data_IF_772798313399
#
_entry.id   IF_772798313399
#
_cell.length_a   1.000
_cell.length_b   1.000
_cell.length_c   1.000
_cell.angle_alpha   90.00
_cell.angle_beta   90.00
_cell.angle_gamma   90.00
#
_symmetry.space_group_name_H-M   'P 1'
#
loop_
_entity.id
_entity.type
_entity.pdbx_description
1 polymer ?
#
# COMPACT_ATOMS: atom_id res chain seq x y z
N UNK A 1 -6.11 -5.25 -18.23
CA UNK A 1 -5.39 -4.15 -17.65
C UNK A 1 -4.61 -4.33 -16.38
N UNK A 2 -3.46 -3.47 -16.56
CA UNK A 2 -2.67 -4.07 -15.62
C UNK A 2 -2.88 -2.98 -13.85
N UNK A 3 -3.28 -3.70 -13.08
CA UNK A 3 -3.79 -3.11 -11.79
C UNK A 3 -2.85 -2.82 -10.99
N UNK A 4 -1.09 -2.60 -11.34
CA UNK A 4 0.08 -2.34 -11.51
C UNK A 4 0.08 -0.80 -11.47
N UNK A 5 0.52 -0.12 -10.17
CA UNK A 5 0.97 1.24 -10.20
C UNK A 5 2.67 0.68 -11.03
N UNK A 6 2.83 1.61 -11.94
CA UNK A 6 3.97 1.57 -12.67
C UNK A 6 4.87 2.71 -11.82
N UNK A 7 6.08 2.65 -11.85
CA UNK A 7 7.05 3.44 -11.90
C UNK A 7 8.31 4.16 -12.31
N UNK A 8 7.75 5.29 -12.87
CA UNK A 8 9.07 5.62 -13.92
C UNK A 8 9.94 6.51 -13.58
N UNK A 9 10.84 6.98 -13.13
CA UNK A 9 12.84 7.65 -13.18
C UNK A 9 12.95 8.31 -14.52
N UNK A 10 12.76 9.39 -14.29
CA UNK A 10 13.48 10.29 -15.05
C UNK A 10 14.35 11.09 -14.53
N UNK A 11 15.28 12.04 -15.40
CA UNK A 11 16.09 13.31 -15.16
C UNK A 11 15.70 13.90 -15.93
N UNK A 12 15.93 15.44 -14.83
CA UNK A 12 15.85 16.86 -15.99
C UNK A 12 16.69 18.04 -15.20
N UNK A 13 16.31 19.13 -15.70
CA UNK A 13 17.30 20.19 -14.95
C UNK A 13 16.25 21.19 -14.79
N UNK A 14 16.30 21.51 -13.22
CA UNK A 14 15.89 22.72 -12.91
C UNK A 14 16.53 23.78 -11.74
N UNK A 15 16.39 24.99 -12.31
CA UNK A 15 17.46 26.33 -12.24
C UNK A 15 19.36 25.99 -12.21
N UNK A 16 19.40 24.92 -13.08
CA UNK A 16 20.91 24.60 -13.35
C UNK A 16 20.96 23.11 -12.86
N UNK A 17 20.35 22.82 -11.89
CA UNK A 17 20.78 21.67 -11.11
C UNK A 17 20.01 20.44 -11.83
N UNK A 18 20.42 19.28 -11.41
CA UNK A 18 20.22 18.09 -12.20
C UNK A 18 18.86 17.52 -10.80
N UNK A 19 17.55 17.67 -11.50
CA UNK A 19 16.92 16.70 -10.48
C UNK A 19 16.68 15.20 -11.30
N UNK A 20 15.93 14.53 -10.36
CA UNK A 20 15.79 12.94 -10.97
C UNK A 20 14.21 13.01 -10.57
N UNK A 21 12.76 12.86 -11.36
CA UNK A 21 12.14 12.70 -10.94
C UNK A 21 11.21 11.49 -10.61
N UNK A 22 10.79 10.98 -10.12
CA UNK A 22 10.11 9.60 -9.78
C UNK A 22 8.59 9.94 -9.61
N UNK A 23 7.77 8.86 -11.11
CA UNK A 23 6.54 8.78 -10.89
C UNK A 23 5.53 7.54 -10.52
N UNK A 24 5.04 7.42 -9.85
CA UNK A 24 3.81 6.74 -9.94
C UNK A 24 2.83 6.45 -10.98
N UNK A 25 2.30 6.00 -11.18
CA UNK A 25 1.19 6.33 -12.56
C UNK A 25 0.65 4.78 -12.54
N UNK A 26 -1.10 4.62 -12.32
CA UNK A 26 -1.97 3.85 -12.26
C UNK A 26 -2.62 3.98 -13.43
N UNK A 27 -2.37 3.26 -14.57
CA UNK A 27 -3.15 3.44 -15.78
C UNK A 27 -2.57 4.79 -16.43
N UNK A 28 -3.53 5.54 -16.43
CA UNK A 28 -2.98 6.86 -16.85
C UNK A 28 -3.10 7.91 -15.97
N UNK A 29 -3.57 7.78 -14.48
CA UNK A 29 -3.44 8.78 -13.20
C UNK A 29 -2.61 8.74 -12.46
N UNK A 30 -1.65 10.04 -12.62
CA UNK A 30 -0.38 9.87 -12.27
C UNK A 30 -0.81 9.94 -10.32
N UNK A 31 -0.51 9.20 -10.12
CA UNK A 31 -0.65 8.56 -8.43
C UNK A 31 0.12 9.28 -7.40
N UNK A 32 1.24 9.14 -7.74
CA UNK A 32 2.39 10.18 -6.96
C UNK A 32 3.65 10.70 -7.66
N UNK A 33 4.27 11.75 -7.40
CA UNK A 33 5.60 12.64 -7.62
C UNK A 33 6.00 12.86 -6.64
N UNK A 34 7.76 12.62 -7.08
CA UNK A 34 8.44 12.52 -5.59
C UNK A 34 10.15 13.41 -6.52
N UNK A 35 10.46 13.89 -5.89
CA UNK A 35 11.72 14.89 -6.42
C UNK A 35 13.02 14.70 -5.78
N UNK A 36 14.04 14.58 -6.16
CA UNK A 36 15.04 13.61 -5.72
C UNK A 36 16.32 14.76 -6.49
N UNK A 37 17.72 14.86 -5.35
CA UNK A 37 18.75 15.35 -6.03
C UNK A 37 19.83 14.13 -5.59
N UNK A 38 20.86 14.33 -6.34
CA UNK A 38 21.91 13.02 -6.84
C UNK A 38 22.95 14.25 -5.61
N UNK A 39 23.52 13.08 -4.70
CA UNK A 39 24.81 13.51 -3.80
C UNK A 39 25.23 12.52 -4.03
N UNK A 40 27.02 12.81 -3.00
CA UNK A 40 28.16 11.96 -3.04
C UNK A 40 28.06 10.60 -2.57
N UNK A 41 26.87 10.74 -1.77
CA UNK A 41 26.37 9.33 -1.18
C UNK A 41 25.10 8.55 -1.76
N UNK A 42 24.61 9.25 -3.13
CA UNK A 42 23.38 8.73 -3.70
C UNK A 42 22.25 9.75 -4.08
N UNK A 43 20.96 9.80 -3.89
CA UNK A 43 19.88 10.51 -3.90
C UNK A 43 19.52 10.85 -2.63
N UNK A 44 18.80 11.78 -2.82
CA UNK A 44 18.23 12.38 -1.33
C UNK A 44 17.19 13.55 -1.74
N UNK A 45 16.02 13.04 -1.04
CA UNK A 45 13.83 13.24 -1.83
C UNK A 45 14.17 15.05 -1.60
N UNK A 46 13.92 15.53 -2.61
CA UNK A 46 13.76 17.33 -2.21
C UNK A 46 11.99 17.27 -1.53
N UNK A 47 11.89 18.21 -0.75
CA UNK A 47 10.98 19.01 -0.41
C UNK A 47 9.78 19.49 -1.56
N UNK A 48 8.88 18.87 -1.32
CA UNK A 48 7.83 19.52 -2.61
C UNK A 48 7.73 20.76 -2.53
N UNK A 49 7.12 21.14 -1.46
CA UNK A 49 7.16 22.80 -1.44
C UNK A 49 8.46 23.49 -1.83
N UNK A 50 9.83 22.58 -2.09
CA UNK A 50 11.08 23.37 -2.50
C UNK A 50 10.67 23.54 -4.43
N UNK A 51 9.89 22.42 -5.14
CA UNK A 51 9.29 22.60 -5.95
C UNK A 51 8.27 23.94 -6.44
N UNK A 52 8.19 24.24 -7.10
CA UNK A 52 7.13 25.23 -7.91
C UNK A 52 6.18 24.49 -8.24
N UNK A 53 4.99 24.56 -7.79
CA UNK A 53 3.61 23.95 -8.51
C UNK A 53 3.99 23.56 -10.27
N UNK A 54 4.32 24.95 -10.98
CA UNK A 54 4.31 25.21 -11.99
C UNK A 54 5.51 24.15 -12.79
N UNK A 55 6.34 24.05 -11.95
CA UNK A 55 8.07 22.94 -12.37
C UNK A 55 7.29 21.96 -12.71
N UNK A 56 6.35 21.37 -11.33
CA UNK A 56 6.01 19.68 -11.37
C UNK A 56 4.94 19.36 -12.10
N UNK A 57 3.93 20.60 -12.53
CA UNK A 57 3.51 19.68 -14.00
C UNK A 57 4.15 20.17 -15.18
N UNK A 58 4.91 21.28 -15.51
CA UNK A 58 5.80 21.00 -16.41
C UNK A 58 6.57 19.56 -16.73
N UNK A 59 7.06 19.33 -15.85
CA UNK A 59 7.80 17.82 -15.41
C UNK A 59 7.47 17.02 -16.10
N UNK A 60 5.92 16.94 -15.25
CA UNK A 60 4.96 15.44 -15.38
C UNK A 60 4.51 15.54 -16.94
N UNK A 61 4.51 16.43 -17.48
CA UNK A 61 4.18 17.45 -19.10
C UNK A 61 5.60 16.41 -19.89
N UNK A 62 6.79 17.13 -19.72
CA UNK A 62 7.61 16.14 -20.53
C UNK A 62 8.14 15.21 -20.46
N UNK A 63 7.76 14.49 -18.71
CA UNK A 63 7.94 13.18 -19.15
C UNK A 63 7.33 12.31 -19.89
N UNK A 64 5.92 12.58 -19.84
CA UNK A 64 4.68 12.09 -20.42
C UNK A 64 4.95 11.78 -22.04
N UNK A 65 5.70 12.96 -22.03
CA UNK A 65 5.86 13.64 -24.07
C UNK A 65 7.19 12.65 -23.99
N UNK A 66 8.06 11.98 -23.24
CA UNK A 66 9.31 11.64 -23.51
C UNK A 66 10.68 12.10 -23.68
N UNK A 67 9.99 13.82 -23.59
CA UNK A 67 10.64 14.38 -23.46
C UNK A 67 11.85 14.81 -22.46
N UNK A 68 12.21 13.80 -21.76
CA UNK A 68 13.08 13.61 -20.67
C UNK A 68 14.22 13.04 -20.79
N UNK A 69 15.60 13.05 -20.39
CA UNK A 69 16.09 12.04 -20.28
C UNK A 69 16.05 10.57 -19.56
N UNK A 70 16.20 9.34 -19.79
CA UNK A 70 15.95 8.48 -19.18
C UNK A 70 17.22 8.08 -18.18
N UNK A 71 17.08 7.56 -16.62
CA UNK A 71 18.28 7.51 -16.32
C UNK A 71 19.14 6.25 -16.39
N UNK A 72 19.75 6.03 -16.51
CA UNK A 72 20.62 4.68 -16.89
C UNK A 72 20.77 3.37 -15.80
N UNK A 73 20.97 2.29 -16.30
CA UNK A 73 20.54 0.88 -15.14
C UNK A 73 21.31 1.36 -14.26
N UNK A 74 22.79 2.07 -14.21
CA UNK A 74 23.72 2.02 -12.94
C UNK A 74 22.95 3.25 -11.63
N UNK A 75 22.20 4.41 -12.67
CA UNK A 75 21.92 5.32 -11.85
C UNK A 75 20.32 4.72 -11.21
N UNK A 76 19.71 4.25 -11.79
CA UNK A 76 18.30 3.53 -10.94
C UNK A 76 18.98 2.40 -9.93
N UNK A 77 20.01 1.71 -10.15
CA UNK A 77 20.25 0.87 -9.28
C UNK A 77 20.76 1.73 -7.80
N UNK A 78 21.49 2.76 -7.95
CA UNK A 78 21.67 3.61 -6.70
C UNK A 78 20.31 4.09 -6.48
N UNK A 79 19.61 4.69 -7.00
CA UNK A 79 18.20 4.85 -7.07
C UNK A 79 17.49 4.16 -5.99
N UNK A 80 17.39 3.11 -6.28
CA UNK A 80 16.89 2.23 -5.95
C UNK A 80 17.35 1.79 -4.27
N UNK A 81 18.79 1.64 -4.38
CA UNK A 81 19.33 1.78 -3.00
C UNK A 81 19.14 2.66 -2.05
N UNK A 82 19.34 3.65 -2.27
CA UNK A 82 18.79 5.03 -1.76
C UNK A 82 17.57 5.24 -1.31
N UNK A 83 16.84 5.01 -1.89
CA UNK A 83 14.61 4.43 -1.86
C UNK A 83 14.82 3.73 -0.46
N UNK A 84 15.50 2.35 -0.93
CA UNK A 84 15.17 1.19 -0.01
C UNK A 84 15.88 1.89 1.38
N UNK A 85 16.89 2.66 1.52
CA UNK A 85 17.43 2.73 2.61
C UNK A 85 16.40 4.13 3.58
N UNK A 86 15.98 4.88 2.45
CA UNK A 86 15.19 5.94 3.13
C UNK A 86 13.67 5.30 3.33
N UNK A 87 13.25 4.77 3.01
CA UNK A 87 11.94 3.90 3.45
C UNK A 87 12.31 3.05 5.02
N UNK A 88 13.26 2.67 4.86
CA UNK A 88 13.78 1.31 6.31
C UNK A 88 14.01 3.22 7.44
N UNK A 89 14.76 3.75 7.04
CA UNK A 89 14.97 5.26 8.26
C UNK A 89 13.65 6.16 8.53
N UNK A 90 12.74 5.90 7.69
CA UNK A 90 11.62 6.78 7.63
C UNK A 90 10.37 5.34 8.57
N UNK A 91 10.37 4.25 7.97
CA UNK A 91 9.46 3.69 8.82
C UNK A 91 10.26 3.21 10.48
N UNK A 92 11.45 3.56 10.52
CA UNK A 92 11.65 3.41 12.17
C UNK A 92 11.27 4.48 12.74
N UNK A 93 11.30 5.72 11.93
CA UNK A 93 10.74 7.03 12.53
C UNK A 93 8.86 7.23 12.59
N UNK A 94 8.15 7.12 11.56
CA UNK A 94 6.79 6.44 11.86
C UNK A 94 6.51 5.90 12.92
N UNK A 95 7.23 4.53 13.16
CA UNK A 95 6.76 3.42 14.62
C UNK A 95 7.11 4.22 15.84
N UNK A 96 8.52 4.84 15.84
CA UNK A 96 8.99 5.89 17.04
C UNK A 96 7.91 7.04 17.25
N UNK A 97 7.68 8.00 16.01
CA UNK A 97 6.27 9.26 16.16
C UNK A 97 4.96 8.27 16.80
N UNK A 98 4.76 7.73 16.04
CA UNK A 98 2.99 6.76 15.97
C UNK A 98 3.09 6.14 17.73
N UNK A 99 3.99 5.56 18.28
CA UNK A 99 4.24 5.19 19.71
C UNK A 99 4.08 6.20 20.36
N UNK A 100 4.62 7.78 20.55
CA UNK A 100 4.49 8.34 21.62
C UNK A 100 3.10 9.46 20.95
N UNK A 101 2.48 9.41 19.91
CA UNK A 101 1.55 10.08 19.72
C UNK A 101 0.11 9.80 19.83
N UNK A 102 0.23 8.16 19.96
CA UNK A 102 -1.06 7.30 19.91
C UNK A 102 -1.22 6.41 21.12
N UNK A 103 -1.74 6.86 22.35
CA UNK A 103 -1.31 5.89 23.38
C UNK A 103 -2.42 5.06 23.09
N UNK A 104 -1.94 3.56 23.20
CA UNK A 104 -2.31 2.34 23.25
C UNK A 104 -2.94 1.59 21.82
N UNK A 105 -2.08 2.41 20.78
CA UNK A 105 -1.89 1.89 19.10
C UNK A 105 -0.49 1.39 19.33
N UNK A 106 -0.25 0.21 18.70
CA UNK A 106 1.20 -0.71 18.56
C UNK A 106 0.93 -0.57 16.85
N UNK A 107 1.85 0.19 16.04
CA UNK A 107 2.38 0.19 14.45
C UNK A 107 3.10 -1.62 14.52
N UNK A 108 2.44 -2.77 13.84
CA UNK A 108 2.99 -4.10 13.50
C UNK A 108 3.21 -3.45 12.23
N UNK A 109 3.32 -3.23 11.01
CA UNK A 109 3.71 -2.75 10.12
C UNK A 109 3.70 -1.51 9.51
N UNK A 110 4.48 -1.23 8.86
CA UNK A 110 4.98 0.08 8.14
C UNK A 110 5.34 -0.48 6.79
N UNK A 111 4.38 0.15 5.63
CA UNK A 111 4.63 0.00 4.14
C UNK A 111 4.67 0.98 3.21
N UNK A 112 5.01 1.15 2.08
CA UNK A 112 5.11 2.36 1.47
C UNK A 112 4.41 1.64 0.06
N UNK A 113 3.68 1.99 -0.39
CA UNK A 113 2.95 2.27 -1.61
C UNK A 113 3.00 3.12 -2.35
N UNK A 114 3.75 3.25 -3.97
CA UNK A 114 3.79 4.48 -4.73
C UNK A 114 4.37 5.92 -4.04
N UNK A 115 5.06 5.54 -2.99
CA UNK A 115 5.92 6.87 -2.48
C UNK A 115 4.63 7.43 -1.67
N UNK A 116 3.48 6.52 -1.24
CA UNK A 116 2.59 6.70 0.33
C UNK A 116 3.19 5.85 1.08
N UNK A 117 2.84 6.38 2.51
CA UNK A 117 3.79 5.34 3.34
C UNK A 117 1.94 4.47 3.86
N UNK A 118 1.88 3.68 4.50
CA UNK A 118 0.61 3.26 5.08
C UNK A 118 1.38 2.86 6.50
N UNK A 119 -0.05 2.51 7.85
CA UNK A 119 0.84 1.36 8.63
C UNK A 119 -0.07 0.80 8.74
N UNK A 120 0.32 -0.36 9.12
CA UNK A 120 -0.82 -1.68 9.92
C UNK A 120 -0.65 -1.16 11.42
N UNK A 121 -1.62 -1.17 12.28
CA UNK A 121 -1.53 -1.17 13.34
C UNK A 121 -2.56 -1.66 14.29
N UNK A 122 -2.35 -2.20 15.35
CA UNK A 122 -3.22 -2.82 16.29
C UNK A 122 -3.34 -2.65 17.53
N UNK A 123 -4.93 -2.08 18.43
CA UNK A 123 -4.71 -1.78 19.38
C UNK A 123 -4.94 -3.22 20.30
N UNK A 124 -4.45 -2.86 21.59
CA UNK A 124 -4.78 -4.09 22.65
C UNK A 124 -5.94 -4.47 22.87
N UNK A 125 -7.00 -3.49 22.64
CA UNK A 125 -8.72 -3.87 22.85
C UNK A 125 -9.15 -5.13 22.04
N UNK A 126 -8.77 -4.81 20.57
CA UNK A 126 -9.30 -5.25 19.44
C UNK A 126 -8.50 -6.21 18.72
N UNK A 127 -9.70 -6.94 18.16
CA UNK A 127 -8.74 -8.57 17.28
C UNK A 127 -8.67 -8.02 15.72
N UNK A 128 -8.75 -6.83 15.67
CA UNK A 128 -9.14 -6.42 14.18
C UNK A 128 -7.81 -5.52 13.88
N UNK A 129 -6.99 -5.29 12.92
CA UNK A 129 -6.14 -4.89 12.83
C UNK A 129 -6.21 -3.62 11.55
N UNK A 130 -6.00 -2.42 11.83
CA UNK A 130 -6.39 -1.28 11.39
C UNK A 130 -5.53 -0.63 10.40
N UNK A 131 -5.74 0.05 9.24
CA UNK A 131 -4.87 0.20 8.00
C UNK A 131 -4.94 1.34 7.60
N UNK A 132 -3.77 2.61 8.01
CA UNK A 132 -3.98 4.22 7.54
C UNK A 132 -2.98 4.50 7.09
N UNK A 133 -3.35 5.26 5.80
CA UNK A 133 -2.72 5.75 4.94
C UNK A 133 -1.74 7.13 6.15
N UNK A 134 -0.28 7.61 5.31
CA UNK A 134 0.39 8.02 6.43
C UNK A 134 0.58 9.74 5.06
N UNK A 135 0.68 10.54 5.50
CA UNK A 135 1.30 11.94 4.67
C UNK A 135 1.58 12.66 5.71
N UNK A 136 2.74 13.13 4.98
CA UNK A 136 3.51 13.50 5.52
C UNK A 136 3.48 15.50 6.29
N UNK A 137 2.77 15.86 7.23
CA UNK A 137 2.28 16.89 7.34
C UNK A 137 3.07 18.17 7.58
N UNK A 138 3.06 18.50 5.93
CA UNK A 138 3.70 19.96 5.46
C UNK A 138 5.66 20.12 6.61
N UNK A 139 5.59 21.63 6.74
CA UNK A 139 7.05 22.05 7.54
C UNK A 139 7.11 20.82 9.13
N UNK A 140 6.01 20.71 9.49
CA UNK A 140 5.91 20.39 10.80
C UNK A 140 6.92 18.91 11.11
N UNK A 141 7.65 18.26 11.63
CA UNK A 141 7.89 16.99 11.79
C UNK A 141 7.25 16.04 12.69
N UNK A 142 6.07 15.98 11.53
CA UNK A 142 4.66 14.60 12.13
C UNK A 142 4.34 14.46 10.53
N UNK A 143 3.30 13.40 11.18
CA UNK A 143 2.48 12.32 10.14
C UNK A 143 0.97 12.78 10.36
N UNK A 144 -0.07 13.23 9.41
CA UNK A 144 -0.97 13.55 9.20
C UNK A 144 -1.47 11.54 9.19
N UNK A 145 -2.62 10.70 10.22
CA UNK A 145 -3.41 9.67 10.23
C UNK A 145 -4.68 9.63 9.01
N UNK A 146 -4.72 9.71 8.19
CA UNK A 146 -5.47 9.02 7.03
C UNK A 146 -6.40 8.11 6.19
N UNK A 147 -7.44 7.89 6.22
CA UNK A 147 -7.78 7.08 5.53
C UNK A 147 -7.23 6.39 4.25
N UNK A 148 -7.18 4.84 3.75
CA UNK A 148 -6.84 4.92 2.58
C UNK A 148 -8.09 5.43 1.40
N UNK A 149 -7.76 6.05 0.63
CA UNK A 149 -8.78 5.77 -0.75
C UNK A 149 -8.94 4.49 -0.98
N UNK A 150 -10.06 4.32 -1.84
CA UNK A 150 -10.48 3.07 -2.11
C UNK A 150 -10.07 2.40 -2.84
N UNK A 151 -9.34 3.12 -4.66
CA UNK A 151 -8.74 2.53 -5.37
C UNK A 151 -7.07 1.82 -4.52
N UNK A 152 -6.78 2.25 -3.50
CA UNK A 152 -5.40 1.92 -2.89
C UNK A 152 -5.71 0.60 -2.17
N UNK A 153 -6.72 0.28 -1.53
CA UNK A 153 -7.27 -0.57 -0.96
C UNK A 153 -6.20 -2.22 -1.25
N UNK A 154 -6.92 -2.51 -2.26
CA UNK A 154 -6.50 -3.52 -2.86
C UNK A 154 -5.09 -3.84 -3.05
N UNK A 155 -4.38 -2.49 -3.10
CA UNK A 155 -2.91 -2.72 -3.60
C UNK A 155 -2.18 -2.68 -2.25
N UNK A 156 -2.60 -1.95 -1.86
CA UNK A 156 -2.35 -2.60 -0.09
C UNK A 156 -2.04 -3.77 0.23
N UNK A 157 -3.19 -4.50 0.33
CA UNK A 157 -3.26 -5.44 0.53
C UNK A 157 -2.50 -6.61 -0.57
N UNK A 158 -1.92 -6.06 -1.52
CA UNK A 158 -1.03 -6.84 -2.07
C UNK A 158 0.22 -6.72 -1.70
N UNK A 159 0.65 -5.16 -1.41
CA UNK A 159 1.76 -5.06 -0.51
C UNK A 159 2.21 -5.64 0.72
N UNK A 160 1.23 -5.65 1.00
CA UNK A 160 1.23 -5.87 2.54
C UNK A 160 1.26 -7.60 2.86
N UNK A 161 0.74 -8.64 2.04
CA UNK A 161 1.09 -9.96 1.71
C UNK A 161 2.33 -10.43 1.05
N UNK A 162 3.40 -9.15 0.48
CA UNK A 162 4.43 -9.46 -0.43
C UNK A 162 5.31 -9.64 1.32
N UNK A 163 4.89 -8.44 1.87
CA UNK A 163 5.67 -8.63 2.43
C UNK A 163 5.70 -9.42 4.42
N UNK A 164 4.37 -9.49 4.51
CA UNK A 164 3.71 -10.27 5.81
C UNK A 164 3.31 -11.83 5.44
N UNK A 165 3.53 -12.58 6.24
CA UNK A 165 3.09 -13.85 6.43
C UNK A 165 1.88 -14.02 6.94
N UNK A 166 0.67 -14.40 5.63
CA UNK A 166 -0.24 -14.69 6.31
C UNK A 166 -0.84 -15.86 6.59
N UNK A 167 -1.36 -16.49 7.36
CA UNK A 167 -1.70 -17.79 8.37
C UNK A 167 -2.88 -18.33 7.74
N UNK A 168 -2.95 -19.75 8.15
CA UNK A 168 -3.95 -20.54 7.77
C UNK A 168 -5.20 -20.00 9.18
N UNK A 169 -5.15 -19.05 9.76
CA UNK A 169 -5.98 -18.37 10.55
C UNK A 169 -6.88 -17.09 10.28
N UNK A 170 -7.76 -16.81 9.85
CA UNK A 170 -8.43 -15.61 9.21
C UNK A 170 -7.91 -14.25 9.83
N UNK A 171 -7.22 -13.37 9.43
CA UNK A 171 -6.35 -11.74 9.89
C UNK A 171 -7.80 -11.35 9.54
N UNK A 172 -8.01 -10.03 10.37
CA UNK A 172 -9.29 -9.33 9.48
C UNK A 172 -8.44 -7.72 10.08
N UNK A 173 -8.22 -7.06 8.99
CA UNK A 173 -8.45 -5.86 8.44
C UNK A 173 -9.05 -4.89 8.29
N UNK A 174 -9.50 -3.58 9.28
CA UNK A 174 -10.49 -2.22 8.74
C UNK A 174 -9.67 -1.20 8.05
N UNK A 175 -10.55 -1.13 7.42
CA UNK A 175 -9.78 -0.07 5.89
C UNK A 175 -10.92 1.48 6.28
N UNK A 176 -12.61 1.36 6.94
CA UNK A 176 -13.07 2.06 7.45
C UNK A 176 -14.24 1.68 8.23
N UNK A 177 -14.77 2.44 9.34
CA UNK A 177 -15.90 2.15 10.16
C UNK A 177 -16.55 0.79 9.25
N UNK A 178 -17.41 0.82 8.43
CA UNK A 178 -17.93 0.36 7.94
C UNK A 178 -16.97 -1.10 6.43
N UNK A 179 -15.76 -0.95 6.29
CA UNK A 179 -15.40 -1.14 5.51
C UNK A 179 -14.07 -2.52 5.89
N UNK A 180 -13.80 -4.19 5.87
CA UNK A 180 -13.20 -4.69 6.35
C UNK A 180 -12.82 -5.70 5.77
N UNK A 181 -11.46 -5.94 5.44
CA UNK A 181 -11.11 -7.47 4.50
C UNK A 181 -10.87 -8.14 5.51
N UNK A 182 -11.21 -9.75 4.72
CA UNK A 182 -10.67 -10.99 5.88
C UNK A 182 -9.40 -11.14 5.13
N UNK A 183 -8.17 -12.05 5.66
CA UNK A 183 -7.32 -12.49 4.65
C UNK A 183 -7.10 -13.99 5.30
N UNK A 184 -7.06 -15.44 4.95
CA UNK A 184 -6.67 -16.39 5.27
C UNK A 184 -5.70 -17.11 4.17
N UNK A 185 -4.56 -17.76 4.70
CA UNK A 185 -3.94 -18.89 3.72
C UNK A 185 -4.73 -19.93 3.59
N UNK A 186 -4.50 -20.96 2.32
CA UNK A 186 -4.99 -21.75 2.12
C UNK A 186 -4.26 -22.87 2.42
N UNK A 187 -5.09 -24.08 3.13
CA UNK A 187 -4.22 -25.04 3.50
C UNK A 187 -3.33 -26.29 2.78
N UNK A 188 -3.86 -26.10 1.36
CA UNK A 188 -3.19 -26.91 0.27
C UNK A 188 -3.08 -26.36 -0.98
N UNK A 189 -3.12 -25.12 -0.76
CA UNK A 189 -2.14 -24.22 -1.80
C UNK A 189 -1.54 -23.28 -1.32
N UNK A 190 -0.62 -22.24 -2.45
CA UNK A 190 -0.31 -21.00 -2.37
C UNK A 190 -1.56 -19.76 -2.87
N UNK A 191 -3.02 -20.10 -2.02
CA UNK A 191 -3.86 -19.42 -2.48
C UNK A 191 -4.26 -18.58 -0.90
N UNK A 192 -4.03 -17.28 -0.96
CA UNK A 192 -4.33 -16.46 -0.37
C UNK A 192 -6.08 -15.92 -0.40
N UNK A 193 -6.74 -16.20 0.28
CA UNK A 193 -8.28 -15.75 0.03
C UNK A 193 -7.98 -14.60 0.37
N UNK A 194 -9.14 -13.51 0.18
CA UNK A 194 -9.39 -11.97 0.68
C UNK A 194 -10.93 -12.30 0.24
N UNK A 195 -11.43 -11.45 1.11
CA UNK A 195 -13.31 -11.28 1.62
C UNK A 195 -13.12 -9.95 1.72
N UNK A 196 -13.80 -8.94 1.34
CA UNK A 196 -14.16 -7.66 1.23
C UNK A 196 -15.62 -7.84 2.39
N UNK A 197 -15.63 -7.24 3.20
CA UNK A 197 -16.59 -7.54 4.00
C UNK A 197 -17.38 -6.26 4.39
N UNK A 198 -18.64 -5.70 4.03
CA UNK A 198 -18.98 -4.57 4.66
C UNK A 198 -20.26 -4.60 5.53
N UNK A 199 -20.00 -3.73 6.85
CA UNK A 199 -20.85 -4.00 7.93
C UNK A 199 -21.38 -2.51 7.71
N UNK A 200 -22.74 -3.02 7.45
CA UNK A 200 -24.39 -2.31 7.44
C UNK A 200 -25.18 -2.73 8.82
N UNK A 201 -26.25 -1.36 9.55
CA UNK A 201 -26.45 -1.27 10.53
C UNK A 201 -27.28 -2.66 11.60
N UNK A 202 -27.42 -3.33 10.42
CA UNK A 202 -28.67 -4.90 10.79
C UNK A 202 -28.02 -5.94 9.49
N UNK A 203 -26.53 -5.82 9.08
CA UNK A 203 -26.27 -6.60 8.16
C UNK A 203 -25.23 -6.72 8.05
N UNK A 204 -24.02 -8.00 7.74
CA UNK A 204 -22.83 -8.36 6.92
C UNK A 204 -22.74 -9.06 5.93
N UNK A 205 -22.00 -8.18 4.64
CA UNK A 205 -22.41 -8.49 3.53
C UNK A 205 -21.28 -8.47 3.12
N UNK A 206 -20.72 -9.83 1.88
CA UNK A 206 -19.31 -9.90 1.62
C UNK A 206 -19.97 -9.31 -0.12
N UNK A 207 -19.17 -8.33 -0.33
CA UNK A 207 -19.41 -7.67 -1.29
C UNK A 207 -18.07 -8.17 -2.69
N UNK A 208 -17.58 -8.44 -2.18
CA UNK A 208 -16.24 -9.26 -2.84
C UNK A 208 -15.24 -10.37 -2.65
N UNK A 209 -15.00 -11.01 -3.28
CA UNK A 209 -14.67 -11.94 -2.57
C UNK A 209 -13.11 -12.25 -3.69
N UNK A 210 -11.84 -12.51 -3.58
CA UNK A 210 -10.76 -12.75 -4.96
C UNK A 210 -9.75 -13.87 -3.98
N UNK A 211 -8.99 -14.28 -5.20
CA UNK A 211 -7.65 -14.69 -4.66
C UNK A 211 -6.58 -13.86 -4.50
N UNK A 212 -5.04 -14.13 -3.71
CA UNK A 212 -3.94 -13.25 -4.24
C UNK A 212 -3.59 -14.81 -4.56
N UNK A 213 -2.72 -15.00 -5.64
CA UNK A 213 -1.82 -16.34 -5.99
C UNK A 213 -0.23 -15.55 -6.29
N UNK A 214 0.73 -16.76 -5.83
CA UNK A 214 2.17 -16.30 -5.90
C UNK A 214 2.86 -16.67 -7.49
N UNK A 215 2.34 -16.10 -7.83
CA UNK A 215 3.12 -15.73 -9.82
C UNK A 215 4.94 -16.13 -8.89
N UNK A 216 5.37 -17.08 -9.71
CA UNK A 216 7.34 -17.29 -9.37
C UNK A 216 7.40 -17.30 -7.97
N UNK A 217 8.46 -17.50 -7.01
CA UNK A 217 8.96 -17.54 -5.58
C UNK A 217 8.63 -16.46 -5.04
N UNK A 218 8.24 -14.92 -5.65
CA UNK A 218 8.12 -13.94 -5.00
C UNK A 218 6.87 -12.79 -5.15
N UNK A 219 6.36 -12.82 -6.71
CA UNK A 219 5.44 -11.92 -6.97
C UNK A 219 4.09 -12.34 -6.69
N UNK A 220 2.74 -11.26 -5.96
CA UNK A 220 1.54 -11.67 -5.74
C UNK A 220 0.95 -10.92 -7.25
N UNK A 221 -0.59 -12.24 -6.94
CA UNK A 221 -1.04 -11.27 -8.13
C UNK A 221 -2.85 -11.33 -7.70
N UNK A 222 -3.59 -10.46 -7.77
CA UNK A 222 -5.05 -10.35 -7.70
C UNK A 222 -5.45 -11.67 -9.05
N UNK A 223 -6.44 -12.15 -8.58
CA UNK A 223 -7.11 -13.24 -9.21
C UNK A 223 -8.42 -13.14 -9.11
N UNK A 224 -8.93 -12.36 -9.57
CA UNK A 224 -11.01 -12.14 -9.92
C UNK A 224 -11.65 -13.23 -9.65
N UNK A 225 -12.54 -13.15 -8.97
CA UNK A 225 -13.64 -14.52 -9.26
C UNK A 225 -14.29 -14.95 -10.76
N UNK A 226 -14.32 -14.28 -12.00
CA UNK A 226 -14.60 -14.26 -13.14
C UNK A 226 -13.26 -14.92 -13.79
N UNK A 227 -11.57 -15.34 -13.32
CA UNK A 227 -10.81 -16.08 -14.03
C UNK A 227 -10.74 -17.00 -13.22
N UNK A 228 -11.49 -17.58 -12.48
CA UNK A 228 -11.19 -19.02 -11.61
C UNK A 228 -12.19 -20.56 -12.53
N UNK A 229 -12.17 -21.21 -12.33
CA UNK A 229 -12.63 -22.67 -12.21
C UNK A 229 -14.09 -22.92 -11.44
N UNK A 230 -15.12 -23.40 -11.66
CA UNK A 230 -16.05 -23.60 -11.21
C UNK A 230 -15.65 -24.49 -9.93
N UNK A 231 -14.51 -25.26 -9.81
CA UNK A 231 -14.23 -25.55 -8.87
C UNK A 231 -13.76 -24.87 -7.79
N UNK A 232 -12.85 -23.73 -7.82
CA UNK A 232 -12.01 -22.54 -7.13
C UNK A 232 -13.29 -22.03 -6.80
N UNK A 233 -14.35 -21.60 -7.54
CA UNK A 233 -15.04 -20.78 -7.27
C UNK A 233 -16.14 -21.51 -5.95
N UNK A 234 -16.16 -22.48 -5.75
CA UNK A 234 -17.20 -23.43 -5.01
C UNK A 234 -16.11 -23.29 -3.50
N UNK A 235 -14.75 -23.07 -3.71
CA UNK A 235 -13.92 -23.21 -2.57
C UNK A 235 -13.81 -21.70 -2.44
N UNK A 236 -13.50 -20.58 -2.69
CA UNK A 236 -13.61 -19.13 -2.14
C UNK A 236 -15.08 -19.11 -1.54
N UNK A 237 -16.42 -19.46 -2.06
CA UNK A 237 -17.57 -19.18 -1.60
C UNK A 237 -17.75 -19.61 -0.23
N UNK A 238 -17.40 -20.84 -0.58
CA UNK A 238 -16.74 -21.88 1.07
C UNK A 238 -16.32 -20.95 2.18
N UNK A 239 -14.71 -20.66 1.72
CA UNK A 239 -14.15 -20.09 2.43
C UNK A 239 -14.64 -18.39 2.54
N UNK A 240 -15.09 -17.85 2.21
CA UNK A 240 -15.69 -16.85 1.98
C UNK A 240 -16.65 -16.51 3.05
N UNK A 241 -17.81 -17.65 3.26
CA UNK A 241 -18.46 -17.93 4.06
C UNK A 241 -18.20 -17.98 5.59
N UNK A 242 -16.84 -19.35 6.05
CA UNK A 242 -16.30 -19.11 6.86
C UNK A 242 -15.56 -18.02 7.83
N UNK A 243 -14.53 -17.02 6.38
CA UNK A 243 -14.17 -15.85 7.15
C UNK A 243 -15.22 -15.09 7.65
N UNK A 244 -16.19 -14.84 7.02
CA UNK A 244 -17.43 -13.92 7.51
C UNK A 244 -18.33 -14.51 8.52
N UNK A 245 -18.47 -15.75 8.84
CA UNK A 245 -18.73 -16.12 9.91
C UNK A 245 -18.13 -15.79 11.25
N UNK A 246 -16.81 -16.00 10.89
CA UNK A 246 -15.63 -15.84 12.45
C UNK A 246 -15.81 -14.79 12.43
N UNK A 247 -15.55 -13.45 11.24
CA UNK A 247 -15.86 -12.10 11.46
C UNK A 247 -16.87 -11.38 12.49
N UNK A 248 -17.68 -12.22 12.30
CA UNK A 248 -19.58 -11.65 12.99
C UNK A 248 -19.02 -12.31 14.48
N UNK A 249 -18.51 -13.34 14.61
CA UNK A 249 -18.24 -13.78 16.12
C UNK A 249 -17.36 -12.65 16.54
N UNK A 250 -16.50 -12.76 16.00
CA UNK A 250 -15.31 -11.82 16.81
C UNK A 250 -15.57 -10.20 17.24
N UNK A 251 -16.67 -9.68 16.69
CA UNK A 251 -17.33 -8.28 16.71
C UNK A 251 -17.80 -8.51 18.03
N UNK A 252 -19.16 -9.67 17.64
CA UNK A 252 -20.03 -9.82 18.82
C UNK A 252 -19.36 -10.22 19.99
N UNK A 253 -18.26 -10.78 20.00
CA UNK A 253 -17.45 -11.26 20.87
C UNK A 253 -16.76 -9.17 21.98
N UNK A 254 -16.60 -8.53 20.92
CA UNK A 254 -15.51 -7.40 21.41
C UNK A 254 -16.79 -6.61 21.88
N UNK A 255 -18.28 -6.35 21.69
CA UNK A 255 -19.43 -5.72 22.36
C UNK A 255 -20.17 -5.79 23.77
N UNK A 256 -19.14 -6.94 24.33
CA UNK A 256 -19.82 -7.11 25.46
C UNK A 256 -18.86 -6.96 26.36
#
# INVERSE_FOLDING_TARGET
MSSFIHREIAKTTLNGEEIYVCMYVHEEVLVNLSFFKKTDVGFEEMLRHDVPAETGKELVRRVRANDVEKVTPTELKVFNQSLNMYNILLSKEIKGLVSKSVNGMKVEYVGELAGMNYIVSKSDEMKIQQIYMLQKAGVESGFEIGRIPAPFVEMILLDYVHHNKVGEKASYFMVDQNQFFGLKESKSSRIIYVVKIDVFPESVSATKAYMISKKNHYEYTLLPIQESTPQLMSGLQEEGKKIINQFIKEMNMTAQ
#
